data_IF_499457824407
#
_entry.id   IF_499457824407
#
_cell.length_a   1.000
_cell.length_b   1.000
_cell.length_c   1.000
_cell.angle_alpha   90.00
_cell.angle_beta   90.00
_cell.angle_gamma   90.00
#
_symmetry.space_group_name_H-M   'P 1'
#
loop_
_entity.id
_entity.type
_entity.pdbx_description
1 polymer ?
#
# COMPACT_ATOMS: atom_id res chain seq x y z
N UNK A 1 23.02 -6.99 0.21
CA UNK A 1 22.50 -8.35 0.45
C UNK A 1 21.65 -8.93 -0.61
N UNK A 2 21.30 -9.75 -0.79
CA UNK A 2 20.87 -10.65 -2.30
C UNK A 2 19.60 -9.98 -2.43
N UNK A 3 18.27 -9.84 -1.53
CA UNK A 3 17.16 -9.49 -1.64
C UNK A 3 17.08 -7.77 -2.35
N UNK A 4 17.82 -6.86 -1.58
CA UNK A 4 18.12 -5.67 -2.30
C UNK A 4 18.69 -5.46 -4.17
N UNK A 5 19.12 -6.55 -4.11
CA UNK A 5 19.52 -6.57 -5.65
C UNK A 5 18.95 -7.53 -6.33
N UNK A 6 17.56 -8.24 -6.18
CA UNK A 6 16.48 -8.37 -6.71
C UNK A 6 15.41 -7.89 -6.93
N UNK A 7 15.22 -6.60 -5.95
CA UNK A 7 14.29 -5.40 -5.87
C UNK A 7 14.83 -4.28 -6.98
N UNK A 8 16.26 -3.82 -6.93
CA UNK A 8 16.90 -3.16 -7.88
C UNK A 8 16.61 -3.90 -9.26
N UNK A 9 17.09 -5.16 -9.83
CA UNK A 9 16.12 -5.86 -11.10
C UNK A 9 15.12 -5.87 -11.22
N UNK A 10 14.45 -5.90 -10.34
CA UNK A 10 12.81 -5.36 -10.59
C UNK A 10 12.28 -4.49 -11.06
N UNK A 11 12.92 -3.22 -10.80
CA UNK A 11 12.38 -1.66 -10.61
C UNK A 11 13.17 -1.27 -11.70
N UNK A 12 14.08 -1.86 -12.41
CA UNK A 12 14.45 -1.72 -13.78
C UNK A 12 14.06 -2.41 -14.47
N UNK A 13 13.37 -3.89 -14.39
CA UNK A 13 12.39 -4.42 -15.55
C UNK A 13 11.41 -3.81 -15.79
N UNK A 14 10.54 -3.17 -14.51
CA UNK A 14 9.25 -2.45 -14.80
C UNK A 14 9.65 -1.47 -14.89
N UNK A 15 10.70 -0.56 -14.85
CA UNK A 15 10.98 0.91 -15.77
C UNK A 15 11.18 0.42 -17.32
N UNK A 16 11.92 -0.80 -17.62
CA UNK A 16 12.23 -0.82 -19.13
C UNK A 16 10.49 -1.25 -19.92
N UNK A 17 9.38 -1.55 -18.93
CA UNK A 17 8.55 -2.09 -19.50
C UNK A 17 7.21 -1.06 -19.42
N UNK A 18 7.69 -0.15 -18.90
CA UNK A 18 6.91 1.50 -17.91
C UNK A 18 5.91 1.20 -17.21
N UNK A 19 6.07 0.36 -16.42
CA UNK A 19 4.96 -0.05 -15.64
C UNK A 19 4.95 0.50 -14.18
N UNK A 20 6.13 0.91 -13.74
CA UNK A 20 6.20 2.06 -12.43
C UNK A 20 5.48 3.09 -12.32
N UNK A 21 5.05 3.60 -11.42
CA UNK A 21 4.14 4.34 -11.08
C UNK A 21 4.95 5.87 -11.01
N UNK A 22 4.74 6.71 -11.81
CA UNK A 22 5.13 8.18 -12.08
C UNK A 22 4.26 9.25 -11.55
N UNK A 23 4.56 9.84 -10.56
CA UNK A 23 3.88 10.91 -10.21
C UNK A 23 4.58 12.52 -10.65
N UNK A 24 3.45 13.41 -11.37
CA UNK A 24 3.70 14.42 -11.93
C UNK A 24 4.05 15.24 -10.58
N UNK A 25 4.22 16.56 -9.95
CA UNK A 25 3.96 17.73 -9.24
C UNK A 25 4.95 18.51 -9.47
N UNK A 26 4.52 19.80 -8.73
CA UNK A 26 5.31 21.23 -9.15
C UNK A 26 6.27 21.56 -7.57
N UNK A 27 7.16 21.76 -7.64
CA UNK A 27 7.80 21.43 -7.06
C UNK A 27 7.78 22.67 -5.26
N UNK A 28 7.38 23.90 -5.96
CA UNK A 28 6.75 24.39 -5.12
C UNK A 28 5.21 24.62 -4.72
N UNK A 29 4.20 23.98 -5.22
CA UNK A 29 3.05 24.18 -5.28
C UNK A 29 2.26 22.68 -4.40
N UNK A 30 1.48 23.25 -3.69
CA UNK A 30 0.84 21.59 -3.42
C UNK A 30 0.54 20.58 -4.19
N UNK A 31 0.22 19.24 -3.96
CA UNK A 31 0.53 18.02 -4.72
C UNK A 31 -1.09 17.90 -5.46
N UNK A 32 -2.19 18.71 -4.66
CA UNK A 32 -3.48 18.73 -5.35
C UNK A 32 -3.82 20.07 -5.96
N UNK A 33 -2.80 21.04 -6.34
CA UNK A 33 -3.12 22.10 -7.56
C UNK A 33 -3.67 21.52 -8.87
N UNK A 34 -4.75 21.77 -9.18
CA UNK A 34 -5.20 21.71 -10.50
C UNK A 34 -4.00 22.62 -11.47
N UNK A 35 -3.42 22.33 -12.79
CA UNK A 35 -3.19 23.39 -13.49
C UNK A 35 -3.38 23.37 -14.61
N UNK A 36 -4.66 23.78 -14.71
CA UNK A 36 -5.36 24.82 -15.95
C UNK A 36 -4.90 25.63 -16.60
N UNK A 37 -3.80 26.44 -16.08
CA UNK A 37 -3.42 28.16 -16.84
C UNK A 37 -2.28 28.37 -16.56
N UNK A 38 -0.90 26.81 -16.44
CA UNK A 38 0.77 27.90 -16.04
C UNK A 38 1.27 26.35 -16.59
N UNK A 39 2.00 27.15 -17.82
CA UNK A 39 3.31 26.38 -18.35
C UNK A 39 4.29 25.87 -17.92
N UNK A 40 4.47 26.01 -15.97
CA UNK A 40 5.48 25.40 -15.62
C UNK A 40 5.75 24.03 -15.25
N UNK A 41 7.04 23.85 -15.59
CA UNK A 41 7.57 22.84 -15.93
C UNK A 41 7.40 21.66 -14.26
N UNK A 42 6.59 20.53 -14.99
CA UNK A 42 6.46 19.51 -14.40
C UNK A 42 7.63 18.78 -13.61
N UNK A 43 7.94 18.38 -12.43
CA UNK A 43 9.05 17.33 -12.07
C UNK A 43 7.83 15.93 -12.37
N UNK A 44 9.00 15.32 -13.03
CA UNK A 44 8.53 13.45 -13.22
C UNK A 44 9.49 12.71 -12.32
N UNK A 45 8.18 12.11 -10.97
CA UNK A 45 9.13 11.29 -10.01
C UNK A 45 8.94 9.92 -10.20
N UNK A 46 9.31 8.46 -9.96
CA UNK A 46 9.41 7.68 -9.89
C UNK A 46 8.84 7.19 -8.39
N UNK A 47 7.61 6.85 -8.13
CA UNK A 47 7.28 5.99 -6.98
C UNK A 47 7.85 4.93 -6.44
N UNK A 48 9.00 5.21 -5.38
CA UNK A 48 9.73 4.31 -5.14
C UNK A 48 8.67 3.46 -4.12
N UNK A 49 9.05 2.16 -4.29
CA UNK A 49 8.37 1.27 -2.98
C UNK A 49 8.96 1.15 -2.14
N UNK A 50 7.45 0.71 -0.83
CA UNK A 50 7.07 0.84 0.51
C UNK A 50 8.47 -0.70 1.12
N UNK A 51 9.66 -0.43 1.05
CA UNK A 51 10.34 -1.48 2.01
C UNK A 51 10.59 -1.74 2.73
N UNK A 52 9.87 -2.78 3.85
CA UNK A 52 10.68 -2.92 5.26
C UNK A 52 10.94 -3.99 5.66
N UNK A 53 12.55 -4.45 5.59
CA UNK A 53 13.73 -5.41 5.58
C UNK A 53 13.13 -6.46 4.38
N UNK A 54 11.84 -7.53 4.58
CA UNK A 54 11.19 -8.42 3.69
C UNK A 54 9.74 -8.25 3.28
N UNK A 55 9.23 -7.18 3.74
CA UNK A 55 8.18 -6.93 3.04
C UNK A 55 7.71 -5.83 2.14
N UNK A 56 7.36 -5.91 1.02
CA UNK A 56 7.67 -5.22 -0.09
C UNK A 56 6.00 -4.56 -1.12
N UNK A 57 5.57 -3.43 -0.85
CA UNK A 57 4.87 -2.86 -1.68
C UNK A 57 5.18 -2.11 -2.75
N UNK A 58 4.34 -3.11 -3.55
CA UNK A 58 4.49 -2.91 -4.76
C UNK A 58 3.23 -1.29 -5.38
N UNK A 59 2.98 -0.47 -6.15
CA UNK A 59 2.19 0.24 -6.55
C UNK A 59 2.29 0.23 -7.93
N UNK A 60 0.98 0.25 -8.18
CA UNK A 60 -0.07 0.32 -9.95
C UNK A 60 -0.85 1.18 -10.04
N UNK A 61 -0.33 1.79 -10.64
CA UNK A 61 -1.49 3.46 -11.45
C UNK A 61 -1.74 2.94 -12.87
N UNK A 62 -2.54 2.90 -13.75
CA UNK A 62 -3.34 2.85 -15.08
C UNK A 62 -4.52 4.03 -15.17
N UNK A 63 -4.57 4.54 -16.30
CA UNK A 63 -5.75 5.60 -16.78
C UNK A 63 -6.64 4.52 -17.54
N UNK A 64 -6.70 3.05 -17.33
CA UNK A 64 -7.58 2.46 -17.58
C UNK A 64 -7.67 0.68 -17.23
N UNK A 65 -9.07 0.54 -16.97
CA UNK A 65 -9.20 -0.94 -16.20
C UNK A 65 -8.19 -2.27 -16.90
N UNK A 66 -8.22 -1.91 -18.23
CA UNK A 66 -7.69 -2.91 -19.12
C UNK A 66 -6.30 -2.65 -18.82
N UNK A 67 -5.83 -1.64 -18.78
CA UNK A 67 -4.24 -1.25 -19.03
C UNK A 67 -3.79 -2.13 -16.98
N UNK A 68 -4.69 -1.17 -16.72
CA UNK A 68 -4.48 -2.01 -15.38
C UNK A 68 -3.79 -3.47 -15.22
N UNK A 69 -4.87 -4.31 -15.74
CA UNK A 69 -4.83 -5.71 -15.42
C UNK A 69 -3.47 -6.45 -16.66
N UNK A 70 -2.95 -5.51 -17.74
CA UNK A 70 -2.04 -5.73 -18.35
C UNK A 70 -0.35 -5.46 -17.72
N UNK A 71 -0.78 -4.56 -16.70
CA UNK A 71 -0.03 -4.02 -15.72
C UNK A 71 0.56 -4.74 -14.44
N UNK A 72 -0.89 -5.50 -14.16
CA UNK A 72 -0.59 -6.12 -13.05
C UNK A 72 -0.04 -7.56 -13.54
N UNK A 73 -0.55 -8.42 -14.93
CA UNK A 73 0.06 -9.06 -15.69
C UNK A 73 1.79 -9.10 -15.75
N UNK A 74 2.69 -8.19 -15.99
CA UNK A 74 3.17 -7.66 -16.37
C UNK A 74 4.44 -7.59 -15.47
N UNK A 75 3.46 -6.93 -13.86
CA UNK A 75 4.42 -6.89 -12.47
C UNK A 75 4.57 -8.12 -12.14
N UNK A 76 3.87 -8.96 -12.46
CA UNK A 76 3.70 -10.90 -11.73
C UNK A 76 5.02 -11.26 -12.26
N UNK A 77 5.20 -11.08 -13.89
CA UNK A 77 5.70 -12.02 -14.63
C UNK A 77 7.40 -11.84 -14.02
N UNK A 78 7.44 -10.15 -14.04
CA UNK A 78 8.72 -9.84 -13.06
C UNK A 78 9.05 -10.10 -11.77
N UNK A 79 8.20 -10.03 -11.03
CA UNK A 79 8.58 -10.37 -9.58
C UNK A 79 8.93 -11.71 -10.15
N UNK A 80 8.39 -12.68 -10.75
CA UNK A 80 8.47 -14.33 -10.27
C UNK A 80 10.09 -14.33 -11.03
N UNK A 81 9.98 -13.99 -12.23
CA UNK A 81 11.19 -13.87 -12.89
C UNK A 81 12.35 -13.73 -11.78
N UNK A 82 12.40 -12.10 -11.18
CA UNK A 82 13.74 -11.73 -10.61
C UNK A 82 13.75 -12.89 -9.69
N UNK A 83 12.72 -13.33 -8.59
CA UNK A 83 12.96 -13.89 -7.36
C UNK A 83 13.32 -15.15 -7.18
N UNK A 84 12.88 -16.00 -8.79
CA UNK A 84 13.79 -16.91 -9.40
C UNK A 84 15.01 -17.08 -9.73
N UNK A 85 15.72 -16.16 -10.34
CA UNK A 85 16.90 -15.51 -10.43
C UNK A 85 17.55 -15.91 -8.90
N UNK A 86 16.81 -14.96 -7.95
CA UNK A 86 17.89 -14.96 -6.75
C UNK A 86 17.39 -16.10 -5.74
N UNK A 87 17.06 -16.99 -6.39
CA UNK A 87 16.43 -18.01 -5.17
C UNK A 87 15.34 -17.78 -4.42
N UNK A 88 14.71 -16.44 -4.29
CA UNK A 88 13.91 -16.25 -3.22
C UNK A 88 12.78 -16.82 -3.24
N UNK A 89 11.54 -17.33 -2.69
CA UNK A 89 10.29 -17.94 -2.54
C UNK A 89 9.23 -16.90 -2.01
N UNK A 90 8.38 -16.44 -3.17
CA UNK A 90 7.17 -15.45 -2.06
C UNK A 90 6.29 -16.72 -1.64
N UNK A 91 5.90 -15.98 -0.08
CA UNK A 91 4.64 -16.68 0.52
C UNK A 91 3.11 -15.89 0.28
N UNK A 92 2.86 -16.99 -0.63
CA UNK A 92 1.56 -16.55 -1.24
C UNK A 92 0.25 -17.12 -0.41
N UNK A 93 0.99 -17.41 1.16
CA UNK A 93 -0.06 -17.40 2.16
C UNK A 93 -1.54 -16.23 2.34
N UNK A 94 -2.53 -16.32 2.71
CA UNK A 94 -3.53 -15.40 2.92
C UNK A 94 -2.87 -14.51 4.08
N UNK A 95 -2.93 -13.19 4.40
CA UNK A 95 -2.17 -12.79 5.19
C UNK A 95 -0.73 -12.11 5.14
N UNK A 96 -0.42 -12.82 3.91
CA UNK A 96 1.20 -13.15 3.83
C UNK A 96 1.54 -11.63 2.45
N UNK A 97 1.33 -12.70 1.80
CA UNK A 97 0.68 -11.21 0.30
C UNK A 97 -0.33 -11.54 -0.56
N UNK A 98 -0.90 -10.15 -0.55
CA UNK A 98 -2.30 -10.08 -0.86
C UNK A 98 -2.40 -8.94 -2.23
N UNK A 99 -3.33 -8.55 -2.79
CA UNK A 99 -3.56 -7.63 -3.67
C UNK A 99 -4.36 -6.32 -3.06
N UNK A 100 -4.57 -5.55 -2.91
CA UNK A 100 -5.71 -4.11 -2.93
C UNK A 100 -6.09 -3.71 -4.10
N UNK A 101 -7.51 -4.42 -4.25
CA UNK A 101 -7.42 -4.07 -6.11
C UNK A 101 -8.81 -2.54 -6.34
N UNK A 102 -8.48 -1.80 -6.73
CA UNK A 102 -9.64 -0.80 -6.78
C UNK A 102 -9.61 0.05 -8.83
N UNK A 103 -10.32 -1.00 -9.15
CA UNK A 103 -10.90 -0.46 -10.64
C UNK A 103 -11.72 0.68 -10.26
N UNK A 104 -11.04 1.83 -11.26
CA UNK A 104 -12.09 3.28 -11.44
C UNK A 104 -12.54 3.45 -12.77
N UNK A 105 -13.39 4.16 -13.25
CA UNK A 105 -13.69 4.63 -14.53
C UNK A 105 -14.48 3.52 -15.39
N UNK A 106 -14.33 3.74 -17.19
CA UNK A 106 -15.56 3.08 -17.71
C UNK A 106 -14.86 1.64 -18.04
N UNK A 107 -15.82 0.89 -17.92
CA UNK A 107 -16.09 -1.06 -17.63
C UNK A 107 -15.02 -1.21 -16.19
N UNK A 108 -14.92 -0.34 -15.49
CA UNK A 108 -14.82 -0.99 -14.39
C UNK A 108 -15.17 -1.74 -13.35
N UNK A 109 -16.73 -1.93 -13.33
CA UNK A 109 -17.59 -2.93 -13.00
C UNK A 109 -16.91 -4.38 -13.54
N UNK A 110 -16.73 -4.44 -14.95
CA UNK A 110 -16.58 -5.39 -15.71
C UNK A 110 -15.45 -6.30 -15.64
N UNK A 111 -14.06 -5.44 -15.09
CA UNK A 111 -13.14 -6.03 -14.77
C UNK A 111 -13.02 -6.74 -13.54
N UNK A 112 -13.88 -5.89 -12.62
CA UNK A 112 -13.91 -6.13 -11.08
C UNK A 112 -14.84 -7.42 -11.35
N UNK A 113 -15.70 -7.31 -11.76
CA UNK A 113 -16.68 -8.67 -11.94
C UNK A 113 -15.53 -9.69 -12.35
N UNK A 114 -15.04 -9.49 -13.87
CA UNK A 114 -14.25 -10.78 -14.39
C UNK A 114 -13.50 -11.23 -13.53
N UNK A 115 -12.81 -10.50 -11.93
CA UNK A 115 -11.89 -11.16 -11.13
C UNK A 115 -12.64 -11.53 -10.30
N UNK A 116 -14.32 -12.08 -10.12
CA UNK A 116 -14.93 -12.82 -8.89
C UNK A 116 -14.66 -13.92 -9.39
N UNK A 117 -14.66 -14.66 -8.41
CA UNK A 117 -14.85 -16.25 -8.51
C UNK A 117 -16.09 -16.91 -7.41
N UNK A 118 -16.75 -17.94 -7.96
CA UNK A 118 -18.12 -18.48 -7.44
C UNK A 118 -17.74 -18.70 -5.96
N UNK A 119 -16.64 -18.27 -5.09
CA UNK A 119 -16.66 -17.56 -3.61
C UNK A 119 -17.04 -16.23 -3.62
N UNK A 120 -17.50 -15.10 -4.48
CA UNK A 120 -17.91 -14.10 -4.38
C UNK A 120 -16.47 -13.02 -4.05
N UNK A 121 -15.38 -13.81 -3.73
CA UNK A 121 -14.29 -12.73 -3.57
C UNK A 121 -13.51 -12.75 -4.85
N UNK A 122 -12.23 -11.86 -4.61
CA UNK A 122 -12.03 -11.08 -6.13
C UNK A 122 -10.63 -11.98 -5.71
N UNK A 123 -10.28 -12.34 -7.14
CA UNK A 123 -8.65 -12.89 -7.27
C UNK A 123 -8.09 -12.57 -8.82
N UNK A 124 -6.60 -12.27 -8.19
CA UNK A 124 -6.19 -12.12 -9.24
C UNK A 124 -5.34 -13.75 -9.49
N UNK A 125 -5.54 -13.38 -11.14
CA UNK A 125 -4.68 -15.01 -10.93
C UNK A 125 -3.23 -14.96 -10.92
N UNK A 126 -2.01 -15.75 -11.28
CA UNK A 126 -0.79 -15.64 -11.06
C UNK A 126 -0.30 -16.46 -12.09
N UNK A 127 1.01 -15.79 -12.82
CA UNK A 127 1.63 -16.98 -13.93
C UNK A 127 1.99 -18.37 -13.34
N UNK A 128 1.59 -19.19 -14.21
CA UNK A 128 1.97 -20.85 -14.18
C UNK A 128 3.19 -21.09 -13.62
N UNK A 129 3.91 -20.28 -13.05
CA UNK A 129 5.26 -20.61 -13.15
C UNK A 129 5.40 -20.10 -11.39
N UNK A 130 4.28 -19.39 -10.49
CA UNK A 130 3.79 -19.14 -9.40
C UNK A 130 3.90 -20.91 -8.60
N UNK A 131 4.14 -20.86 -6.95
CA UNK A 131 3.58 -22.17 -6.88
C UNK A 131 1.89 -22.20 -6.34
N UNK A 132 1.16 -21.07 -6.80
CA UNK A 132 -0.29 -21.28 -6.66
C UNK A 132 -0.83 -20.34 -7.55
N UNK A 133 -1.95 -20.65 -7.82
CA UNK A 133 -2.72 -20.29 -9.09
C UNK A 133 -2.99 -18.58 -8.99
N UNK A 134 -3.83 -18.21 -7.70
CA UNK A 134 -4.16 -17.07 -7.22
C UNK A 134 -3.85 -16.60 -6.43
N UNK A 135 -4.07 -15.45 -6.05
CA UNK A 135 -3.35 -14.16 -5.30
C UNK A 135 -5.21 -13.82 -4.66
N UNK A 136 -5.04 -13.87 -3.45
CA UNK A 136 -5.96 -13.10 -2.89
C UNK A 136 -6.29 -11.61 -2.53
N UNK A 137 -7.67 -11.19 -3.19
CA UNK A 137 -7.47 -9.86 -3.28
C UNK A 137 -8.39 -8.96 -1.82
N UNK A 138 -7.58 -8.11 -1.09
CA UNK A 138 -8.00 -7.48 0.22
C UNK A 138 -8.66 -6.24 -0.15
N UNK A 139 -9.85 -6.19 0.67
CA UNK A 139 -10.03 -4.52 1.31
C UNK A 139 -8.92 -4.04 2.38
N UNK A 140 -8.45 -4.40 2.98
CA UNK A 140 -7.53 -3.96 3.87
C UNK A 140 -6.91 -4.83 4.01
N UNK A 141 -5.14 -4.31 4.06
CA UNK A 141 -3.92 -5.01 4.49
C UNK A 141 -3.13 -4.54 5.60
N UNK A 142 -2.19 -5.46 6.60
CA UNK A 142 -1.65 -4.75 7.48
C UNK A 142 -0.40 -4.78 6.95
N UNK A 143 0.41 -3.51 7.04
CA UNK A 143 1.79 -3.16 7.01
C UNK A 143 2.82 -2.45 7.53
N UNK A 144 3.51 -2.95 8.66
CA UNK A 144 4.52 -2.31 9.61
C UNK A 144 3.62 -2.04 10.83
N UNK A 145 2.52 -3.24 10.97
CA UNK A 145 1.71 -2.63 12.42
C UNK A 145 0.71 -1.12 11.70
N UNK A 146 0.73 -0.89 10.80
CA UNK A 146 -0.80 -0.16 10.08
C UNK A 146 -1.42 -0.93 9.40
N UNK A 147 -2.83 -0.63 9.45
CA UNK A 147 -3.78 -0.82 8.24
C UNK A 147 -4.07 0.39 7.38
N UNK A 148 -4.05 -0.88 6.06
CA UNK A 148 -4.29 0.61 5.01
C UNK A 148 -5.95 -0.36 4.32
N UNK A 149 -6.87 0.79 3.71
CA UNK A 149 -7.78 0.04 3.37
C UNK A 149 -7.70 0.75 1.95
N UNK A 150 -8.51 0.22 1.13
CA UNK A 150 -8.57 0.40 -0.42
C UNK A 150 -9.45 1.53 -1.03
N UNK A 151 -10.50 2.03 0.04
CA UNK A 151 -11.42 2.87 -0.09
C UNK A 151 -10.56 4.49 0.33
N UNK A 152 -9.05 4.12 1.25
CA UNK A 152 -8.30 5.14 1.86
C UNK A 152 -9.16 5.39 3.22
N UNK A 153 -10.00 4.34 4.13
CA UNK A 153 -10.52 4.95 5.54
C UNK A 153 -9.52 4.32 6.66
N UNK A 154 -9.20 5.27 7.36
CA UNK A 154 -8.30 5.15 8.19
C UNK A 154 -9.30 4.04 9.37
N UNK A 155 -10.33 3.73 9.28
CA UNK A 155 -10.96 3.31 10.87
C UNK A 155 -10.43 2.19 11.08
N UNK A 156 -10.21 1.26 10.02
CA UNK A 156 -9.62 -0.03 10.70
C UNK A 156 -8.28 0.28 11.34
N UNK A 157 -7.72 1.37 11.25
CA UNK A 157 -6.26 1.80 10.92
C UNK A 157 -6.68 2.31 12.88
N UNK A 158 -7.18 3.09 13.01
CA UNK A 158 -7.94 3.84 14.03
C UNK A 158 -8.33 3.10 14.98
N UNK A 159 -9.52 1.97 14.61
CA UNK A 159 -9.65 1.14 15.86
C UNK A 159 -8.92 -0.10 16.18
N UNK A 160 -7.66 -0.31 14.99
CA UNK A 160 -6.71 -1.17 16.18
C UNK A 160 -5.49 -0.42 16.84
N UNK A 161 -5.55 0.80 16.33
CA UNK A 161 -4.70 1.65 17.47
C UNK A 161 -5.40 1.84 18.62
N UNK A 162 -6.92 2.23 18.67
CA UNK A 162 -7.33 2.38 20.37
C UNK A 162 -7.28 0.80 20.97
N UNK A 163 -7.60 -0.04 20.33
CA UNK A 163 -7.47 -1.66 20.69
C UNK A 163 -6.07 -1.95 21.35
N UNK A 164 -4.94 -1.42 20.76
CA UNK A 164 -3.82 -1.62 21.20
C UNK A 164 -3.75 -1.00 22.14
N UNK A 165 -3.69 0.41 22.79
CA UNK A 165 -3.74 1.13 23.30
C UNK A 165 -4.41 1.09 24.92
N UNK A 166 -5.71 0.69 24.54
CA UNK A 166 -6.44 0.08 25.38
C UNK A 166 -5.41 -1.48 26.18
N UNK A 167 -5.15 -2.13 25.36
CA UNK A 167 -4.53 -3.54 25.99
C UNK A 167 -3.26 -2.90 26.99
N UNK A 168 -2.52 -1.79 26.20
CA UNK A 168 -1.63 -1.59 27.12
C UNK A 168 -2.26 -0.63 28.38
N UNK A 169 -3.42 -0.14 28.11
CA UNK A 169 -3.51 1.13 29.25
C UNK A 169 -4.71 0.03 30.59
N UNK A 170 -5.34 -1.24 29.84
CA UNK A 170 -6.34 -1.74 30.72
C UNK A 170 -5.57 -2.24 31.86
N UNK A 171 -4.63 -2.86 31.65
CA UNK A 171 -3.86 -3.95 32.88
C UNK A 171 -3.13 -2.90 34.20
N UNK A 172 -3.27 -1.38 33.79
CA UNK A 172 -2.26 -0.54 34.40
C UNK A 172 -3.38 0.57 34.91
N UNK A 173 -4.70 0.99 35.15
CA UNK A 173 -5.75 1.51 34.70
C UNK A 173 -6.13 1.73 36.52
N UNK A 174 -5.67 1.32 37.26
CA UNK A 174 -5.71 1.01 39.04
C UNK A 174 -4.93 1.05 39.97
N UNK A 175 -3.42 0.18 39.05
CA UNK A 175 -2.24 0.49 39.67
C UNK A 175 -1.52 1.45 39.81
N UNK A 176 -1.54 2.11 38.31
CA UNK A 176 -0.44 3.07 38.31
C UNK A 176 -1.42 4.76 37.95
N UNK A 177 -2.60 4.52 37.19
CA UNK A 177 -3.63 5.76 37.33
C UNK A 177 -4.43 6.12 38.28
N UNK A 178 -4.65 4.82 39.16
CA UNK A 178 -5.83 4.90 40.36
C UNK A 178 -4.96 5.04 41.33
N UNK A 179 -3.48 5.08 41.29
CA UNK A 179 -3.08 5.02 42.41
C UNK A 179 -2.51 6.07 43.41
N UNK A 180 -2.63 6.60 44.60
CA UNK A 180 -2.42 7.75 45.07
C UNK A 180 -0.70 8.11 45.23
N UNK A 181 0.12 6.52 45.06
CA UNK A 181 0.91 6.74 45.62
C UNK A 181 1.82 7.23 44.47
N UNK A 182 1.55 7.80 43.02
CA UNK A 182 2.24 7.94 41.78
C UNK A 182 1.62 9.21 41.89
N UNK A 183 2.92 10.56 41.37
CA UNK A 183 2.67 11.81 41.14
C UNK A 183 1.64 11.60 40.09
N UNK A 184 0.82 12.70 39.82
CA UNK A 184 -0.13 12.57 37.97
C UNK A 184 1.27 13.21 37.10
N UNK A 185 2.38 13.45 37.45
CA UNK A 185 3.60 13.87 36.75
C UNK A 185 4.13 12.69 35.91
N UNK A 186 4.45 11.68 36.70
CA UNK A 186 4.90 10.22 36.49
C UNK A 186 3.93 9.78 36.07
N UNK A 187 2.54 9.68 35.75
CA UNK A 187 1.40 9.21 35.34
C UNK A 187 1.08 9.48 34.30
N UNK A 188 1.45 11.10 33.89
CA UNK A 188 1.38 11.37 32.58
C UNK A 188 2.62 10.81 32.15
N UNK A 189 3.87 10.72 32.54
CA UNK A 189 5.21 10.52 31.46
C UNK A 189 4.69 9.15 30.96
N UNK A 190 4.15 7.93 31.98
CA UNK A 190 4.07 6.82 31.84
C UNK A 190 2.98 6.90 30.13
N UNK A 191 1.74 7.78 30.75
CA UNK A 191 1.00 7.63 29.48
C UNK A 191 1.34 7.94 27.83
N UNK A 192 2.36 8.95 28.37
CA UNK A 192 2.93 9.57 27.31
C UNK A 192 3.75 8.36 26.51
N UNK A 193 4.53 7.54 27.27
CA UNK A 193 5.67 6.63 26.80
C UNK A 193 4.99 5.20 26.24
N UNK A 194 3.75 4.75 26.93
CA UNK A 194 3.36 3.82 26.79
C UNK A 194 2.15 3.62 26.04
N UNK A 195 0.86 4.24 26.00
CA UNK A 195 -0.51 4.53 25.67
C UNK A 195 -0.50 5.24 24.29
N UNK A 196 -0.18 6.75 24.82
CA UNK A 196 -0.47 7.56 23.56
C UNK A 196 0.56 7.31 22.19
N UNK A 197 1.80 6.59 22.11
CA UNK A 197 2.40 6.26 20.88
C UNK A 197 1.45 5.26 20.06
N UNK A 198 0.48 4.11 20.80
CA UNK A 198 -0.01 3.74 19.94
C UNK A 198 -1.60 4.40 20.10
N UNK A 199 -1.87 5.58 20.24
CA UNK A 199 -3.19 5.93 19.65
C UNK A 199 -3.16 7.36 19.10
N UNK A 200 -1.51 7.64 18.77
CA UNK A 200 -0.88 8.60 17.88
C UNK A 200 -1.26 8.26 16.65
N UNK A 201 -1.80 9.35 15.48
CA UNK A 201 -1.72 9.30 14.15
C UNK A 201 -0.32 9.56 13.94
N UNK A 202 0.62 8.73 14.03
CA UNK A 202 2.14 9.59 13.45
C UNK A 202 2.15 9.32 11.97
N UNK A 203 1.33 10.70 11.23
CA UNK A 203 1.59 10.77 9.69
C UNK A 203 2.70 10.38 9.07
N UNK A 204 2.93 9.32 9.12
CA UNK A 204 3.68 8.71 8.10
C UNK A 204 2.72 9.23 6.80
N UNK A 205 3.25 10.34 6.38
CA UNK A 205 3.16 10.74 4.76
C UNK A 205 3.31 9.50 3.43
N UNK A 206 2.52 8.85 3.69
CA UNK A 206 2.78 7.32 2.97
C UNK A 206 1.14 7.40 1.96
N UNK A 207 0.95 7.89 1.52
CA UNK A 207 -0.41 7.95 0.14
C UNK A 207 -0.07 7.30 -0.09
N UNK A 208 -0.19 5.51 0.70
CA UNK A 208 -0.73 4.64 0.08
C UNK A 208 -2.44 3.85 -0.71
N UNK A 209 -1.91 4.11 -1.88
CA UNK A 209 -3.78 3.79 -2.68
C UNK A 209 -3.27 3.16 -3.83
N UNK A 210 -3.64 1.95 -4.04
CA UNK A 210 -3.97 1.59 -5.27
C UNK A 210 -4.91 2.15 -5.68
N UNK A 211 -4.64 3.62 -6.50
CA UNK A 211 -5.62 4.16 -7.51
C UNK A 211 -6.23 5.60 -6.39
N UNK A 212 -5.46 6.75 -6.62
CA UNK A 212 -6.42 7.83 -7.14
C UNK A 212 -5.30 8.52 -7.95
N UNK A 213 -5.68 9.16 -9.35
CA UNK A 213 -5.47 10.50 -9.78
C UNK A 213 -7.42 10.07 -10.35
N UNK A 214 -8.22 11.11 -9.59
CA UNK A 214 -9.13 11.48 -10.15
C UNK A 214 -9.52 13.23 -10.05
N UNK A 215 -8.83 13.13 -10.56
CA UNK A 215 -9.35 14.98 -11.37
C UNK A 215 -8.34 15.50 -12.27
N UNK A 216 -6.72 15.37 -12.29
CA UNK A 216 -5.86 16.03 -13.15
C UNK A 216 -5.18 15.78 -14.19
N UNK A 217 -5.13 14.21 -14.32
CA UNK A 217 -3.73 13.27 -15.32
C UNK A 217 -4.70 13.03 -16.64
N UNK A 218 -5.04 14.69 -17.05
CA UNK A 218 -5.12 14.43 -19.09
C UNK A 218 -4.11 13.81 -19.52
N UNK A 219 -4.02 12.67 -19.97
CA UNK A 219 -3.36 12.60 -21.71
C UNK A 219 -2.10 12.02 -21.55
N UNK A 220 -1.84 11.31 -22.48
CA UNK A 220 -0.75 10.71 -23.12
C UNK A 220 -0.18 9.61 -22.29
N UNK A 221 -0.47 7.87 -22.22
CA UNK A 221 0.29 6.81 -22.50
C UNK A 221 -0.40 5.68 -23.30
N UNK A 222 0.66 5.66 -24.46
CA UNK A 222 0.10 3.99 -25.32
C UNK A 222 -1.08 4.13 -26.10
N UNK A 223 -0.57 4.99 -27.55
CA UNK A 223 -0.81 4.27 -29.18
C UNK A 223 -0.10 3.00 -29.60
#
# INVERSE_FOLDING_TARGET
MVYARALLMLRDQLRERGVLLVLRFKPCGPIWQDDSSTQDAHVEQEIVEATYVDDEALFLSASSPSLLDKAIDVLFDCLLQCFKRFSLKINWAPGKSEAMLAYRGKHAVKHREARRRDDGKLWVKLPDHANTPYLTVTRSFKHVGGFVSTDGSHNADASHRVKRAMAAYAPIASSVFGSPHFAVTHQREFANSLVFPDCSITYIFGRILLADPCRCLKEYMLE
#
